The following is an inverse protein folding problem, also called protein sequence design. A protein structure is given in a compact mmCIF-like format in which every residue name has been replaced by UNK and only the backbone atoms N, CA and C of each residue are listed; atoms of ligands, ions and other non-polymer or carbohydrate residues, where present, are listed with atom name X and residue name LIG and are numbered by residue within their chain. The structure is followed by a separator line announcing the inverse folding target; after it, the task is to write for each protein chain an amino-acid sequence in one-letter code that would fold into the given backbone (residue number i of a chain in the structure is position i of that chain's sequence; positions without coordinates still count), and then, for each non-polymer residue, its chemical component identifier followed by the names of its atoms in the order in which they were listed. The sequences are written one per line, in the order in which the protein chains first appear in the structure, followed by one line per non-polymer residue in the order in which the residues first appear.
data_IF_796523779648
#
_entry.id   IF_796523779648
#
_cell.length_a   1.000
_cell.length_b   1.000
_cell.length_c   1.000
_cell.angle_alpha   90.00
_cell.angle_beta   90.00
_cell.angle_gamma   90.00
#
_symmetry.space_group_name_H-M   'P 1'
#
loop_
_entity.id
_entity.type
_entity.pdbx_description
1 polymer ?
#
# COMPACT_ATOMS: atom_id res chain seq x y z
N UNK A 1 -19.65 -1.44 29.84
CA UNK A 1 -19.34 -1.16 27.90
C UNK A 1 -18.20 -1.19 27.13
N UNK A 2 -17.71 -2.03 26.95
CA UNK A 2 -16.41 -2.07 26.04
C UNK A 2 -16.74 -1.45 24.90
N UNK A 3 -15.89 0.08 24.95
CA UNK A 3 -15.60 0.98 23.91
C UNK A 3 -15.11 -0.37 22.70
N UNK A 4 -16.04 -0.05 21.62
CA UNK A 4 -15.66 -0.72 20.86
C UNK A 4 -14.33 0.31 20.15
N UNK A 5 -13.12 -0.02 20.19
CA UNK A 5 -12.21 1.27 19.51
C UNK A 5 -11.94 0.61 17.84
N UNK A 6 -12.01 2.25 17.19
CA UNK A 6 -12.48 2.26 15.86
C UNK A 6 -11.80 1.15 15.08
N UNK A 7 -12.28 0.68 14.13
CA UNK A 7 -11.83 -0.53 12.87
C UNK A 7 -10.37 -0.25 12.75
N UNK A 8 -9.42 -0.81 12.57
CA UNK A 8 -7.42 -0.04 12.45
C UNK A 8 -7.35 -0.74 10.88
N UNK A 9 -6.70 0.42 10.40
CA UNK A 9 -6.31 -0.82 8.96
C UNK A 9 -5.12 -1.45 9.06
N UNK A 10 -5.08 -2.86 8.87
CA UNK A 10 -4.08 -3.85 9.37
C UNK A 10 -3.08 -4.01 8.01
N UNK A 11 -3.87 -4.00 6.34
CA UNK A 11 -2.95 -3.97 5.25
C UNK A 11 -3.95 -2.92 4.42
N UNK A 12 -2.94 -2.54 3.42
CA UNK A 12 -3.05 -1.45 1.91
C UNK A 12 -2.29 -2.13 1.12
N UNK A 13 -3.06 -2.53 0.04
CA UNK A 13 -2.42 -2.32 -1.14
C UNK A 13 -2.48 -1.27 -2.30
N UNK A 14 -1.46 -0.50 -2.39
CA UNK A 14 -1.69 1.04 -3.22
C UNK A 14 -1.48 1.01 -4.46
N UNK A 15 -1.30 1.64 -5.50
CA UNK A 15 -1.06 1.78 -7.28
C UNK A 15 -0.45 2.80 -6.33
N UNK A 16 1.37 3.24 -6.93
CA UNK A 16 1.87 4.77 -6.61
C UNK A 16 2.57 4.83 -8.37
N UNK A 17 2.62 5.48 -8.47
CA UNK A 17 3.58 6.16 -9.41
C UNK A 17 4.41 6.91 -8.90
N UNK A 18 6.16 6.53 -8.89
CA UNK A 18 6.98 6.77 -8.65
C UNK A 18 7.85 7.80 -9.79
N UNK A 19 8.96 8.76 -9.85
CA UNK A 19 9.80 9.04 -10.48
C UNK A 19 11.25 7.68 -10.60
N UNK A 20 12.01 8.08 -11.21
CA UNK A 20 12.60 6.46 -10.79
C UNK A 20 13.59 6.36 -9.86
N UNK A 21 14.04 7.69 -9.06
CA UNK A 21 14.71 7.86 -7.69
C UNK A 21 13.94 8.23 -6.78
N UNK A 22 13.95 7.79 -5.73
CA UNK A 22 14.83 6.91 -5.23
C UNK A 22 15.05 5.83 -5.52
N UNK A 23 15.67 4.20 -5.20
CA UNK A 23 15.15 3.45 -5.99
C UNK A 23 14.24 2.43 -5.39
N UNK A 24 13.72 1.44 -5.35
CA UNK A 24 12.22 0.59 -4.94
C UNK A 24 12.63 0.14 -3.32
N UNK A 25 13.93 -0.49 -3.31
CA UNK A 25 14.31 -1.25 -2.06
C UNK A 25 14.30 -0.07 -1.04
N UNK A 26 15.34 1.44 -1.24
CA UNK A 26 15.41 2.91 -0.55
C UNK A 26 13.95 3.15 -0.06
N UNK A 27 12.88 3.09 -1.29
CA UNK A 27 11.85 3.36 -0.89
C UNK A 27 10.64 2.91 -0.18
N UNK A 28 11.19 1.30 -0.13
CA UNK A 28 10.06 0.45 0.67
C UNK A 28 10.95 0.44 2.29
N UNK A 29 12.14 0.71 2.31
CA UNK A 29 12.81 0.77 3.54
C UNK A 29 12.06 2.45 4.38
N UNK A 30 12.01 3.19 3.55
CA UNK A 30 11.37 4.50 3.75
C UNK A 30 9.86 4.62 4.22
N UNK A 31 9.13 3.25 3.56
CA UNK A 31 8.12 3.41 4.09
C UNK A 31 7.70 2.56 5.17
N UNK A 32 8.86 1.85 5.63
CA UNK A 32 8.92 0.65 6.74
C UNK A 32 9.43 2.10 8.35
N UNK A 33 9.83 3.20 7.87
CA UNK A 33 9.98 4.07 8.60
C UNK A 33 9.20 4.74 9.49
N UNK A 34 7.96 4.93 8.91
CA UNK A 34 6.53 5.05 9.59
C UNK A 34 6.19 3.78 10.21
N UNK A 35 5.49 4.80 11.49
CA UNK A 35 5.55 3.80 13.02
C UNK A 35 4.67 3.03 12.39
N UNK A 36 3.48 3.15 11.74
CA UNK A 36 2.22 2.36 11.59
C UNK A 36 2.51 1.43 10.92
N UNK A 37 3.60 1.26 9.97
CA UNK A 37 3.73 0.12 9.11
C UNK A 37 5.17 -0.63 9.75
N UNK A 38 4.94 -2.07 9.73
CA UNK A 38 5.20 -2.98 9.93
C UNK A 38 6.05 -3.84 9.01
N UNK A 39 5.85 -4.13 7.76
CA UNK A 39 6.42 -4.57 6.38
C UNK A 39 5.95 -4.11 5.58
N UNK A 40 6.59 -3.73 4.43
CA UNK A 40 6.28 -3.42 3.20
C UNK A 40 6.92 -4.52 2.28
N UNK A 41 5.91 -4.84 1.18
CA UNK A 41 6.29 -5.30 -0.33
C UNK A 41 5.98 -4.71 -1.54
N UNK A 42 7.04 -4.35 -2.29
CA UNK A 42 7.15 -3.00 -3.29
C UNK A 42 7.31 -4.26 -4.53
N UNK A 43 6.59 -4.11 -5.60
CA UNK A 43 6.97 -4.60 -7.19
C UNK A 43 6.58 -3.29 -8.12
N UNK A 44 7.53 -3.31 -8.98
CA UNK A 44 7.62 -2.30 -9.81
C UNK A 44 6.68 -3.43 -10.90
N UNK A 45 5.83 -3.13 -11.62
CA UNK A 45 5.02 -3.91 -13.21
C UNK A 45 5.02 -2.65 -14.32
N UNK A 46 4.67 -1.41 -14.46
CA UNK A 46 5.71 -0.76 -15.49
C UNK A 46 6.69 0.20 -15.51
N UNK A 47 7.50 0.12 -16.28
CA UNK A 47 8.27 1.40 -15.99
C UNK A 47 7.88 2.79 -17.55
N UNK A 48 7.60 3.60 -17.64
CA UNK A 48 7.67 4.39 -18.12
C UNK A 48 9.06 5.52 -18.49
N UNK A 49 8.95 6.39 -19.48
CA UNK A 49 10.08 7.48 -19.66
C UNK A 49 11.05 8.04 -18.34
N UNK A 50 9.82 8.12 -17.63
CA UNK A 50 9.83 9.20 -16.31
C UNK A 50 9.71 8.92 -14.92
N UNK A 51 8.80 7.72 -15.56
CA UNK A 51 8.18 7.03 -14.19
C UNK A 51 7.90 6.10 -14.08
N UNK A 52 7.77 4.90 -12.89
CA UNK A 52 7.39 3.83 -12.38
C UNK A 52 6.43 3.42 -11.64
N UNK A 53 5.39 2.52 -12.10
CA UNK A 53 4.07 2.36 -11.84
C UNK A 53 4.48 0.92 -10.94
N UNK A 54 4.00 0.97 -9.53
CA UNK A 54 4.62 0.12 -8.54
C UNK A 54 3.41 -0.18 -7.56
N UNK A 55 3.18 -1.55 -6.93
CA UNK A 55 1.92 -2.20 -6.17
C UNK A 55 3.10 -1.99 -4.69
N UNK A 56 2.31 -1.30 -4.17
CA UNK A 56 2.60 -1.74 -2.51
C UNK A 56 1.72 -2.12 -2.00
N UNK A 57 2.18 -3.06 -0.97
CA UNK A 57 1.59 -3.91 -0.05
C UNK A 57 2.24 -3.54 1.08
N UNK A 58 1.43 -2.83 2.13
CA UNK A 58 1.66 -2.60 3.58
C UNK A 58 0.84 -3.05 4.73
N UNK A 59 1.78 -3.79 5.52
CA UNK A 59 1.21 -4.09 6.57
C UNK A 59 1.21 -3.50 7.90
N UNK A 60 0.52 -3.74 9.01
CA UNK A 60 0.55 -3.07 10.36
C UNK A 60 -0.58 -3.45 11.19
N UNK A 61 -0.20 -2.68 12.55
CA UNK A 61 -1.40 -2.97 13.75
C UNK A 61 -2.29 -2.07 13.31
N UNK A 62 -2.65 -0.67 13.09
CA UNK A 62 -2.56 0.49 13.16
C UNK A 62 -2.28 1.45 11.83
N UNK A 63 -2.20 1.02 10.49
CA UNK A 63 -1.79 1.80 9.82
C UNK A 63 -2.04 3.21 9.76
N UNK A 64 -1.73 4.02 9.70
CA UNK A 64 -2.57 5.70 9.34
C UNK A 64 -1.54 5.94 7.99
N UNK A 65 -3.25 6.37 6.95
CA UNK A 65 -2.70 6.37 5.91
C UNK A 65 -2.46 7.59 5.40
N UNK A 66 -2.96 8.58 6.09
CA UNK A 66 -2.45 9.69 6.11
C UNK A 66 -0.90 9.80 6.35
N UNK A 67 -0.25 9.48 7.31
CA UNK A 67 1.38 9.78 7.34
C UNK A 67 1.79 8.63 6.63
N UNK A 68 1.51 7.74 6.16
CA UNK A 68 1.52 6.53 4.88
C UNK A 68 1.77 7.39 3.73
N UNK A 69 1.02 8.12 3.10
CA UNK A 69 0.44 8.80 1.93
C UNK A 69 1.63 10.76 2.44
N UNK A 70 1.76 10.89 3.07
CA UNK A 70 2.77 12.26 2.97
C UNK A 70 4.08 11.37 2.67
N UNK A 71 4.42 10.67 3.78
CA UNK A 71 5.55 9.84 3.33
C UNK A 71 6.29 9.51 2.01
N UNK A 72 5.10 8.78 1.01
CA UNK A 72 5.01 8.99 -0.14
C UNK A 72 5.23 10.14 -1.03
N UNK A 73 4.15 11.36 -0.59
CA UNK A 73 4.51 12.66 -1.25
C UNK A 73 6.03 12.84 -1.00
N UNK A 74 6.80 12.95 -0.06
CA UNK A 74 8.13 13.52 0.26
C UNK A 74 8.99 12.98 -0.82
N UNK A 75 8.73 11.43 -1.04
CA UNK A 75 9.67 10.61 -2.47
C UNK A 75 9.21 11.69 -3.81
N UNK A 76 8.23 12.25 -4.17
CA UNK A 76 8.07 12.71 -5.13
C UNK A 76 6.93 11.65 -5.78
N UNK A 77 6.25 10.65 -5.05
CA UNK A 77 5.52 9.88 -5.24
C UNK A 77 4.41 10.10 -4.90
N UNK A 78 3.14 9.47 -6.15
CA UNK A 78 1.62 9.92 -5.61
C UNK A 78 1.00 8.76 -5.81
N UNK A 79 -0.03 8.45 -4.64
CA UNK A 79 -1.11 7.16 -4.80
C UNK A 79 -1.72 7.48 -5.74
N UNK A 80 -2.17 6.45 -7.00
CA UNK A 80 -2.75 6.52 -8.04
C UNK A 80 -4.30 6.05 -7.84
N UNK A 81 -4.32 4.92 -6.81
CA UNK A 81 -5.37 4.11 -6.34
C UNK A 81 -5.16 3.27 -5.20
N UNK A 82 -6.49 3.08 -4.22
CA UNK A 82 -6.32 2.08 -3.23
C UNK A 82 -6.84 0.68 -3.60
N UNK A 83 -6.24 -0.29 -3.66
CA UNK A 83 -6.55 -1.46 -4.52
C UNK A 83 -7.34 -2.59 -3.31
N UNK A 84 -6.45 -2.21 -2.41
CA UNK A 84 -6.91 -3.43 -1.46
C UNK A 84 -7.14 -2.52 0.31
N UNK A 85 -7.99 -2.60 1.18
CA UNK A 85 -7.57 -2.43 2.20
C UNK A 85 -8.09 -3.50 3.31
N UNK A 86 -7.58 -3.90 4.06
CA UNK A 86 -7.85 -4.66 5.14
C UNK A 86 -7.88 -4.45 6.26
N UNK A 87 -9.18 -3.99 7.23
CA UNK A 87 -9.88 -3.02 8.31
C UNK A 87 -10.28 -4.36 9.45
N UNK A 88 -10.01 -4.18 10.90
CA UNK A 88 -10.45 -4.81 11.31
C UNK A 88 -9.78 -4.98 12.87
N UNK A 89 -9.79 -5.87 13.76
CA UNK A 89 -8.70 -5.94 15.05
C UNK A 89 -8.30 -7.27 15.41
N UNK A 90 -8.25 -8.68 14.30
CA UNK A 90 -8.37 -10.06 14.58
C UNK A 90 -7.38 -10.65 14.02
N UNK A 91 -7.63 -10.48 12.49
CA UNK A 91 -7.22 -11.23 11.35
C UNK A 91 -6.65 -10.64 10.13
N UNK A 92 -5.98 -10.77 9.29
CA UNK A 92 -6.16 -10.27 8.22
C UNK A 92 -6.91 -11.22 7.28
N UNK A 93 -7.67 -10.83 6.31
CA UNK A 93 -8.96 -11.50 5.73
C UNK A 93 -8.65 -11.66 4.31
N UNK A 94 -8.63 -12.49 2.96
CA UNK A 94 -8.18 -12.49 1.94
C UNK A 94 -9.84 -12.67 1.32
N UNK A 95 -9.61 -11.50 0.42
CA UNK A 95 -11.03 -11.62 -0.87
C UNK A 95 -10.81 -13.35 -1.56
N UNK A 96 -11.70 -13.71 -1.85
CA UNK A 96 -12.03 -14.64 -2.73
C UNK A 96 -11.51 -14.16 -4.02
N UNK A 97 -10.81 -14.96 -4.69
CA UNK A 97 -10.37 -14.60 -6.25
C UNK A 97 -11.39 -14.40 -7.25
N UNK A 98 -11.75 -13.07 -7.52
CA UNK A 98 -12.93 -12.62 -8.49
C UNK A 98 -12.45 -13.66 -9.85
N UNK A 99 -13.50 -13.93 -10.14
CA UNK A 99 -13.58 -14.93 -11.59
C UNK A 99 -13.08 -13.61 -12.51
N UNK A 100 -12.27 -14.22 -13.20
CA UNK A 100 -11.72 -13.92 -14.64
C UNK A 100 -12.71 -13.50 -15.57
N UNK A 101 -13.78 -12.65 -15.52
CA UNK A 101 -14.43 -12.66 -16.55
C UNK A 101 -14.35 -11.80 -17.51
N UNK A 102 -12.69 -11.38 -18.08
CA UNK A 102 -12.47 -10.63 -19.04
C UNK A 102 -11.98 -11.65 -19.93
N UNK A 103 -11.68 -13.43 -19.91
CA UNK A 103 -11.48 -13.91 -20.89
C UNK A 103 -12.60 -13.73 -21.86
N UNK A 104 -13.80 -12.99 -22.71
CA UNK A 104 -14.33 -13.26 -23.43
C UNK A 104 -14.45 -12.07 -24.41
N UNK A 105 -13.63 -11.61 -25.17
CA UNK A 105 -13.96 -11.14 -26.61
C UNK A 105 -12.75 -11.31 -27.34
#
# INVERSE_FOLDING_TARGET
MEKKSKPKIKVLVLDLLKPHQPNIAEFGQALCEVKSVQNANLSVYAIDEKTESIKAVLEGTEIDFEEVKKKIEDFGAVVHSVDKAVVGAKKIIEAPSLPDHLSSK
#
